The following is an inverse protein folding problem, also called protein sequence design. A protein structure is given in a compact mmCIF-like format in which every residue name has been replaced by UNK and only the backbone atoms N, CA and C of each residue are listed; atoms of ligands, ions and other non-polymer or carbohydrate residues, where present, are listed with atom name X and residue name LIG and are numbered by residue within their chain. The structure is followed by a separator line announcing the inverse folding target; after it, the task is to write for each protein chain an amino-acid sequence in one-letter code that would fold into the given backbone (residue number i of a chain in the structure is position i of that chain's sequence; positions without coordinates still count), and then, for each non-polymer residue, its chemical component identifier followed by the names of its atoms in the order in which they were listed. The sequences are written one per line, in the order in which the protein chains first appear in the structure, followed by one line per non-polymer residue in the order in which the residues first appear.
data_IF_095756513519
#
_entry.id   IF_095756513519
#
_cell.length_a   1.000
_cell.length_b   1.000
_cell.length_c   1.000
_cell.angle_alpha   90.00
_cell.angle_beta   90.00
_cell.angle_gamma   90.00
#
_symmetry.space_group_name_H-M   'P 1'
#
loop_
_entity.id
_entity.type
_entity.pdbx_description
1 polymer ?
#
# COMPACT_ATOMS: atom_id res chain seq x y z
N UNK A 1 11.94 -15.74 -3.88
CA UNK A 1 11.94 -17.10 -3.47
C UNK A 1 11.12 -16.88 -2.04
N UNK A 2 11.13 -16.05 -1.43
CA UNK A 2 10.27 -15.92 0.25
C UNK A 2 9.19 -15.10 -0.37
N UNK A 3 8.87 -14.41 -0.93
CA UNK A 3 7.59 -13.67 -1.70
C UNK A 3 6.51 -14.88 -1.76
N UNK A 4 7.02 -15.77 -2.66
CA UNK A 4 6.13 -17.09 -3.13
C UNK A 4 6.29 -18.04 -2.07
N UNK A 5 6.90 -18.28 -0.84
CA UNK A 5 6.53 -18.96 -0.24
C UNK A 5 5.70 -18.14 1.04
N UNK A 6 5.40 -16.88 1.53
CA UNK A 6 4.57 -15.96 2.00
C UNK A 6 2.82 -16.39 1.66
N UNK A 7 2.84 -16.17 -0.16
CA UNK A 7 1.70 -16.50 -0.86
C UNK A 7 1.56 -17.94 -0.51
N UNK A 8 2.04 -18.87 -1.01
CA UNK A 8 1.71 -20.00 -0.57
C UNK A 8 1.20 -20.76 0.95
N UNK A 9 1.61 -20.16 1.48
CA UNK A 9 1.25 -20.55 3.28
C UNK A 9 0.32 -19.87 3.47
N UNK A 10 0.17 -18.28 3.43
CA UNK A 10 -1.63 -17.65 3.11
C UNK A 10 -2.73 -18.60 2.63
N UNK A 11 -2.15 -18.90 1.44
CA UNK A 11 -3.43 -19.61 0.46
C UNK A 11 -3.40 -21.55 1.54
N UNK A 12 -2.26 -21.70 1.55
CA UNK A 12 -2.82 -22.91 2.33
C UNK A 12 -3.26 -23.37 3.57
N UNK A 13 -3.22 -21.83 4.65
CA UNK A 13 -3.77 -21.21 5.89
C UNK A 13 -5.18 -20.86 5.57
N UNK A 14 -5.29 -20.40 4.85
CA UNK A 14 -6.89 -19.86 4.17
C UNK A 14 -7.00 -20.15 2.98
N UNK A 15 -7.76 -21.36 2.66
CA UNK A 15 -7.85 -21.43 0.93
C UNK A 15 -9.29 -21.26 0.71
N UNK A 16 -10.37 -20.46 1.88
CA UNK A 16 -11.73 -19.39 1.60
C UNK A 16 -11.33 -17.99 1.68
N UNK A 17 -10.16 -17.78 1.65
CA UNK A 17 -9.74 -16.44 1.46
C UNK A 17 -10.36 -15.60 0.04
N UNK A 18 -10.91 -14.25 0.23
CA UNK A 18 -11.64 -13.90 -0.48
C UNK A 18 -10.78 -12.43 -1.32
N UNK A 19 -10.67 -11.99 -2.50
CA UNK A 19 -10.63 -10.99 -2.98
C UNK A 19 -11.46 -10.31 -3.55
N UNK A 20 -11.84 -9.24 -3.23
CA UNK A 20 -12.68 -8.26 -3.69
C UNK A 20 -12.22 -6.52 -4.02
N UNK A 21 -12.80 -6.03 -5.30
CA UNK A 21 -12.43 -4.59 -5.31
C UNK A 21 -13.20 -3.49 -3.85
N UNK A 22 -12.23 -2.50 -3.89
CA UNK A 22 -13.23 -1.59 -3.42
C UNK A 22 -13.96 -1.11 -3.82
N UNK A 23 -15.06 -0.89 -3.38
CA UNK A 23 -16.95 -0.21 -3.92
C UNK A 23 -16.99 1.02 -2.73
N UNK A 24 -17.71 1.72 -3.05
CA UNK A 24 -17.86 3.35 -1.95
C UNK A 24 -18.63 2.36 -1.09
N UNK A 25 -19.66 1.34 -0.66
CA UNK A 25 -19.84 0.35 0.54
C UNK A 25 -19.04 0.04 1.03
N UNK A 26 -17.76 -0.47 0.93
CA UNK A 26 -16.82 -0.86 1.56
C UNK A 26 -15.37 -0.19 2.03
N UNK A 27 -15.96 1.06 1.80
CA UNK A 27 -14.75 2.07 2.29
C UNK A 27 -14.37 2.00 4.17
N UNK A 28 -16.01 1.86 4.54
CA UNK A 28 -15.71 1.91 6.36
C UNK A 28 -14.82 0.73 6.39
N UNK A 29 -15.03 -0.53 5.95
CA UNK A 29 -14.02 -1.95 6.08
C UNK A 29 -12.69 -1.40 6.18
N UNK A 30 -12.28 -0.79 5.39
CA UNK A 30 -10.60 -0.04 5.43
C UNK A 30 -10.33 0.69 5.58
N UNK A 31 -10.96 1.67 6.46
CA UNK A 31 -10.94 2.75 7.46
C UNK A 31 -10.59 2.11 8.90
N UNK A 32 -12.06 1.24 8.96
CA UNK A 32 -11.43 0.25 10.65
C UNK A 32 -10.57 -0.51 10.61
N UNK A 33 -9.98 -1.27 9.50
CA UNK A 33 -8.58 -1.93 9.35
C UNK A 33 -7.69 -0.93 9.33
N UNK A 34 -7.38 -0.08 9.35
CA UNK A 34 -6.28 1.10 9.06
C UNK A 34 -6.28 1.50 10.58
N UNK A 35 -7.71 2.02 11.38
CA UNK A 35 -7.63 2.37 12.47
C UNK A 35 -7.53 1.06 13.86
N UNK A 36 -7.53 -0.13 13.42
CA UNK A 36 -6.94 -1.01 14.24
C UNK A 36 -5.24 -1.20 13.95
N UNK A 37 -4.54 -0.96 12.59
CA UNK A 37 -3.34 -1.04 11.86
C UNK A 37 -2.69 0.24 12.65
N UNK A 38 -3.16 1.40 12.55
CA UNK A 38 -2.74 2.39 13.29
C UNK A 38 -2.59 2.29 14.53
N UNK A 39 -3.56 1.57 15.98
CA UNK A 39 -3.34 1.49 16.90
C UNK A 39 -2.05 0.54 17.46
N UNK A 40 -2.19 -0.40 16.45
CA UNK A 40 -0.95 -1.94 16.83
C UNK A 40 0.78 -1.04 16.52
N UNK A 41 0.91 -0.35 15.54
CA UNK A 41 2.08 0.79 14.86
C UNK A 41 2.12 2.11 15.82
N UNK A 42 1.34 2.23 16.32
CA UNK A 42 1.41 3.47 17.62
C UNK A 42 1.91 4.75 16.23
N UNK A 43 0.79 4.93 15.12
CA UNK A 43 0.96 5.89 14.66
C UNK A 43 0.65 7.55 15.09
N UNK A 44 0.53 7.85 16.27
CA UNK A 44 0.46 9.23 16.70
C UNK A 44 1.02 9.43 17.71
N UNK A 45 2.09 8.12 17.64
CA UNK A 45 3.40 8.55 18.77
C UNK A 45 4.99 8.85 16.94
N UNK A 46 4.68 8.50 16.32
CA UNK A 46 5.85 8.99 15.18
C UNK A 46 5.52 9.96 13.91
N UNK A 47 6.32 11.03 14.03
CA UNK A 47 5.82 12.23 12.68
C UNK A 47 6.31 11.77 11.44
N UNK A 48 5.53 12.41 11.27
CA UNK A 48 4.98 11.62 9.77
C UNK A 48 3.96 10.82 9.69
N UNK A 49 3.97 9.73 10.15
CA UNK A 49 2.42 8.47 10.06
C UNK A 49 1.37 9.62 10.05
N UNK A 50 1.14 10.45 10.62
CA UNK A 50 0.00 11.65 11.51
C UNK A 50 -0.49 12.02 9.77
N UNK A 51 0.19 12.49 8.93
CA UNK A 51 0.43 13.26 7.61
C UNK A 51 0.06 12.08 6.73
N UNK A 52 0.56 10.97 6.60
CA UNK A 52 0.19 9.58 5.62
C UNK A 52 -1.39 9.10 5.74
N UNK A 53 -1.52 9.21 7.45
CA UNK A 53 -2.86 8.57 7.96
C UNK A 53 -3.94 9.70 7.24
N UNK A 54 -3.75 11.23 7.10
CA UNK A 54 -4.89 11.98 7.22
C UNK A 54 -4.74 11.84 5.49
N UNK A 55 -3.85 11.59 4.65
CA UNK A 55 -3.86 11.62 3.45
C UNK A 55 -4.25 10.23 2.87
N UNK A 56 -4.38 9.32 3.49
CA UNK A 56 -4.98 8.06 3.52
C UNK A 56 -6.22 7.63 3.43
N UNK A 57 -7.26 8.26 5.03
CA UNK A 57 -8.24 9.03 4.79
C UNK A 57 -8.78 9.73 3.87
N UNK A 58 -8.33 10.51 3.35
CA UNK A 58 -8.65 11.39 2.61
C UNK A 58 -9.12 10.79 1.28
N UNK A 59 -8.08 10.17 0.83
CA UNK A 59 -8.25 9.01 -0.60
C UNK A 59 -9.56 8.07 -0.33
N UNK A 60 -9.59 7.62 0.61
CA UNK A 60 -10.69 6.57 0.58
C UNK A 60 -12.08 7.15 0.77
N UNK A 61 -11.82 8.71 1.30
CA UNK A 61 -13.17 9.32 1.42
C UNK A 61 -13.97 9.72 -0.32
N UNK A 62 -12.71 10.01 -1.09
CA UNK A 62 -12.81 10.90 -2.39
C UNK A 62 -12.24 9.53 -3.37
N UNK A 63 -12.75 8.12 -3.31
CA UNK A 63 -11.88 7.15 -3.79
C UNK A 63 -12.13 7.18 -5.14
N UNK A 64 -13.49 7.40 -5.92
CA UNK A 64 -13.89 7.55 -7.22
C UNK A 64 -13.72 8.95 -7.99
N UNK A 65 -13.87 10.01 -6.63
CA UNK A 65 -13.59 11.21 -7.42
C UNK A 65 -11.81 11.51 -8.08
N UNK A 66 -11.13 10.76 -7.14
CA UNK A 66 -9.28 10.35 -7.09
C UNK A 66 -8.83 9.45 -8.42
N UNK A 67 -10.24 9.23 -8.93
CA UNK A 67 -9.86 7.54 -10.00
C UNK A 67 -9.27 6.32 -9.54
N UNK A 68 -9.14 6.31 -7.85
CA UNK A 68 -8.16 5.34 -7.49
C UNK A 68 -9.00 4.04 -7.93
N UNK A 69 -8.20 2.98 -7.79
CA UNK A 69 -8.33 1.44 -7.82
C UNK A 69 -7.99 1.06 -6.91
N UNK A 70 -8.78 -0.20 -5.89
CA UNK A 70 -8.35 -0.87 -5.09
C UNK A 70 -8.99 -2.19 -5.21
N UNK A 71 -8.41 -3.03 -4.22
CA UNK A 71 -8.88 -4.35 -3.36
C UNK A 71 -8.86 -4.90 -1.91
N UNK A 72 -9.60 -5.31 -2.36
CA UNK A 72 -9.75 -6.07 0.05
C UNK A 72 -9.41 -7.16 -0.19
N UNK A 73 -8.15 -8.09 0.88
CA UNK A 73 -8.64 -9.46 1.44
C UNK A 73 -9.17 -9.51 2.23
N UNK A 74 -10.61 -10.36 2.38
CA UNK A 74 -10.93 -11.07 3.60
C UNK A 74 -10.66 -12.66 3.93
N UNK A 75 -10.53 -12.55 5.50
CA UNK A 75 -10.57 -14.04 5.60
C UNK A 75 -11.53 -14.07 6.72
N UNK A 76 -12.67 -15.44 6.36
CA UNK A 76 -13.28 -15.64 7.41
C UNK A 76 -14.18 -14.52 7.35
N UNK A 77 -14.96 -13.84 6.57
CA UNK A 77 -15.72 -12.82 6.59
C UNK A 77 -14.87 -11.54 6.66
N UNK A 78 -13.84 -11.95 7.79
CA UNK A 78 -13.45 -10.35 8.29
C UNK A 78 -11.70 -9.88 6.94
N UNK A 79 -12.41 -8.34 7.00
CA UNK A 79 -10.78 -7.68 6.04
C UNK A 79 -9.62 -8.24 6.61
N UNK A 80 -8.83 -8.46 6.39
CA UNK A 80 -6.82 -8.52 6.53
C UNK A 80 -6.18 -8.02 6.11
N UNK A 81 -6.47 -7.17 4.76
CA UNK A 81 -5.91 -6.34 3.91
C UNK A 81 -6.31 -5.17 3.22
N UNK A 82 -6.09 -4.77 2.52
CA UNK A 82 -6.25 -3.75 1.36
C UNK A 82 -5.13 -3.04 1.26
N UNK A 83 -5.76 -2.12 -0.66
CA UNK A 83 -4.53 -1.66 -0.86
C UNK A 83 -5.07 -1.26 -2.23
N UNK A 84 -4.73 0.32 -2.87
CA UNK A 84 -5.10 0.72 -3.78
C UNK A 84 -4.17 2.12 -4.36
N UNK A 85 -4.33 2.58 -5.74
CA UNK A 85 -3.41 2.83 -6.23
C UNK A 85 -3.91 3.79 -7.61
N UNK A 86 -3.33 4.46 -8.37
CA UNK A 86 -3.61 4.93 -9.99
C UNK A 86 -2.92 4.71 -10.69
N UNK A 87 -2.79 4.96 -12.15
CA UNK A 87 -2.36 5.58 -12.94
C UNK A 87 -0.93 6.66 -12.69
N UNK A 88 0.04 6.20 -12.84
CA UNK A 88 1.39 7.39 -12.98
C UNK A 88 1.11 8.06 -14.42
N UNK A 89 1.04 6.91 -15.22
CA UNK A 89 1.34 7.09 -16.61
C UNK A 89 0.46 6.30 -17.52
N UNK A 90 0.88 6.14 -18.35
CA UNK A 90 0.28 5.14 -19.59
C UNK A 90 0.94 3.68 -19.71
N UNK A 91 2.43 4.01 -19.11
CA UNK A 91 3.20 2.31 -18.79
C UNK A 91 3.33 1.89 -17.07
N UNK A 92 2.92 2.84 -16.28
CA UNK A 92 3.10 2.63 -14.92
C UNK A 92 1.91 2.74 -13.65
N UNK A 93 1.61 1.94 -13.00
CA UNK A 93 0.70 1.96 -12.11
C UNK A 93 1.44 2.21 -11.03
N UNK A 94 0.42 3.64 -10.27
CA UNK A 94 1.34 3.72 -8.46
C UNK A 94 0.09 2.69 -7.71
N UNK A 95 0.65 2.06 -6.97
CA UNK A 95 0.43 1.75 -5.42
C UNK A 95 0.74 2.46 -4.43
N UNK A 96 -0.20 3.45 -4.24
CA UNK A 96 -0.08 4.57 -3.28
C UNK A 96 -0.30 3.60 -1.53
N UNK A 97 -1.20 2.77 -1.51
CA UNK A 97 -1.26 2.41 -0.10
C UNK A 97 -1.18 0.89 -0.11
N UNK A 98 -0.64 0.73 0.80
CA UNK A 98 -0.54 -1.33 1.57
C UNK A 98 -0.81 -1.58 2.90
N UNK A 99 -1.70 -1.73 3.24
CA UNK A 99 -2.08 -1.62 4.65
C UNK A 99 -2.42 -3.90 5.28
N UNK A 100 -2.33 -4.26 5.93
CA UNK A 100 -2.33 -5.65 6.51
C UNK A 100 -2.34 -5.95 7.97
N UNK A 101 -3.20 -6.66 8.60
CA UNK A 101 -3.60 -6.98 9.69
C UNK A 101 -2.20 -8.11 10.02
N UNK A 102 -1.16 -7.51 10.67
CA UNK A 102 0.26 -7.86 11.02
C UNK A 102 0.30 -9.58 12.03
N UNK A 103 -1.21 -9.80 11.90
CA UNK A 103 -0.99 -11.11 13.05
C UNK A 103 -1.71 -11.83 11.76
N UNK A 104 -1.86 -11.85 10.67
CA UNK A 104 -2.21 -12.59 9.56
C UNK A 104 -0.87 -12.92 8.91
N UNK A 105 0.00 -14.28 8.86
CA UNK A 105 1.13 -14.10 8.59
C UNK A 105 1.10 -14.50 7.05
N UNK A 106 1.60 -13.10 5.97
CA UNK A 106 1.55 -13.35 4.38
C UNK A 106 0.21 -12.37 3.98
N UNK A 107 -0.31 -11.75 4.54
CA UNK A 107 -1.44 -11.04 4.21
C UNK A 107 -1.14 -9.60 3.33
N UNK A 108 0.14 -8.96 4.00
CA UNK A 108 0.81 -7.91 3.02
C UNK A 108 1.66 -8.72 1.23
N UNK A 109 1.86 -10.00 1.54
CA UNK A 109 2.38 -10.69 0.24
C UNK A 109 1.57 -10.74 -0.68
N UNK A 110 0.10 -11.61 -0.03
CA UNK A 110 -1.48 -12.50 -0.81
C UNK A 110 -1.70 -11.00 -1.36
N UNK A 111 -2.19 -9.58 -0.87
CA UNK A 111 -2.98 -8.38 -1.02
C UNK A 111 -1.95 -7.99 -2.53
N UNK A 112 -0.60 -7.82 -2.18
CA UNK A 112 0.12 -7.51 -3.20
C UNK A 112 -0.17 -7.87 -4.55
N UNK A 113 -0.09 -9.74 -4.06
CA UNK A 113 -0.13 -10.53 -5.46
C UNK A 113 -1.50 -10.86 -5.93
N UNK A 114 -2.78 -10.29 -5.29
CA UNK A 114 -4.13 -10.59 -6.17
C UNK A 114 -4.53 -9.42 -6.68
N UNK A 115 -3.89 -7.99 -6.18
CA UNK A 115 -4.19 -6.64 -6.78
C UNK A 115 -3.12 -6.48 -7.81
N UNK A 116 -1.35 -6.91 -8.04
CA UNK A 116 -0.54 -6.65 -9.40
C UNK A 116 -1.41 -7.35 -9.93
N UNK A 117 -1.57 -8.72 -9.89
CA UNK A 117 -2.31 -9.52 -11.15
C UNK A 117 -3.79 -9.17 -11.65
N UNK A 118 -4.41 -7.79 -11.28
CA UNK A 118 -5.77 -7.40 -11.84
C UNK A 118 -5.87 -6.22 -12.27
N UNK A 119 -4.56 -5.48 -11.98
CA UNK A 119 -3.61 -4.00 -12.62
C UNK A 119 -3.84 -4.97 -14.49
N UNK A 120 -4.43 -3.90 -14.95
CA UNK A 120 -4.37 -3.97 -16.55
C UNK A 120 -2.91 -4.11 -16.96
N UNK A 121 -3.21 -5.00 -18.05
CA UNK A 121 -1.62 -5.29 -18.87
C UNK A 121 -1.02 -4.04 -19.76
N UNK A 122 -1.78 -3.08 -19.63
CA UNK A 122 -1.39 -1.95 -20.33
C UNK A 122 0.10 -1.29 -19.72
N UNK A 123 -0.39 -1.91 -18.44
CA UNK A 123 0.83 -1.10 -17.53
C UNK A 123 2.35 -1.67 -17.38
N UNK A 124 3.34 -1.45 -17.35
CA UNK A 124 4.23 -2.44 -17.91
C UNK A 124 4.51 -2.31 -15.90
N UNK A 125 4.82 -1.50 -15.52
CA UNK A 125 5.33 -1.23 -14.48
C UNK A 125 4.75 -0.86 -13.49
N UNK A 126 4.59 -1.71 -12.34
CA UNK A 126 4.16 -1.22 -11.33
C UNK A 126 5.34 -0.30 -10.16
N UNK A 127 4.93 0.55 -9.24
CA UNK A 127 5.81 1.64 -8.99
C UNK A 127 4.97 1.30 -7.44
N UNK A 128 5.81 1.38 -6.51
CA UNK A 128 5.25 0.71 -5.31
C UNK A 128 5.80 1.69 -3.91
N UNK A 129 6.09 3.32 -4.98
CA UNK A 129 6.22 4.53 -3.83
C UNK A 129 7.92 4.31 -3.38
N UNK A 130 8.37 5.53 -2.34
CA UNK A 130 9.55 5.03 -2.08
C UNK A 130 9.56 4.30 -0.14
N UNK A 131 10.39 4.48 0.26
CA UNK A 131 11.00 3.63 1.46
C UNK A 131 11.16 4.87 2.82
N UNK A 132 11.13 5.91 2.37
CA UNK A 132 11.03 7.26 3.44
C UNK A 132 11.86 7.13 3.93
N UNK A 133 13.12 6.59 3.55
CA UNK A 133 15.03 6.08 4.21
C UNK A 133 14.38 5.17 5.17
N UNK A 134 13.17 4.39 5.95
CA UNK A 134 13.10 3.63 6.66
C UNK A 134 13.90 2.38 6.25
N UNK A 135 14.61 1.44 6.75
CA UNK A 135 15.40 0.42 6.99
C UNK A 135 14.87 -0.55 6.67
N UNK A 136 13.29 -1.37 7.26
CA UNK A 136 12.74 -2.34 7.28
C UNK A 136 11.60 -1.87 6.10
N UNK A 137 11.30 -0.83 5.62
CA UNK A 137 10.57 -0.56 4.47
C UNK A 137 11.37 -0.71 3.24
N UNK A 138 12.34 -0.20 3.37
CA UNK A 138 13.80 -0.82 2.19
C UNK A 138 13.88 -2.11 2.00
N UNK A 139 14.23 -2.92 2.99
CA UNK A 139 13.99 -3.94 2.89
C UNK A 139 13.00 -4.85 2.49
N UNK A 140 11.83 -4.81 2.62
CA UNK A 140 10.66 -4.95 2.18
C UNK A 140 10.46 -4.60 1.11
N UNK A 141 10.93 -3.68 -0.16
CA UNK A 141 10.36 -3.27 -1.06
C UNK A 141 11.74 -4.02 -2.01
N UNK A 142 12.90 -4.33 -1.45
CA UNK A 142 14.09 -4.77 -1.98
C UNK A 142 13.42 -6.26 -2.47
N UNK A 143 12.82 -6.52 -1.35
CA UNK A 143 12.78 -8.61 -1.33
C UNK A 143 11.31 -8.85 -2.32
N UNK A 144 11.18 -7.60 -3.14
CA UNK A 144 10.67 -8.04 -4.31
C UNK A 144 11.15 -8.29 -5.66
N UNK A 145 12.74 -7.85 -5.59
CA UNK A 145 13.57 -7.68 -6.87
C UNK A 145 12.99 -6.30 -8.13
N UNK A 146 12.85 -4.94 -7.72
CA UNK A 146 12.57 -4.43 -8.26
C UNK A 146 13.57 -3.94 -9.77
N UNK A 147 13.14 -4.03 -10.61
CA UNK A 147 14.10 -3.49 -12.04
C UNK A 147 14.68 -2.45 -11.78
N UNK A 148 13.54 -1.62 -11.58
CA UNK A 148 14.67 -0.19 -11.05
C UNK A 148 14.06 0.40 -10.03
N UNK A 149 15.32 1.22 -9.66
CA UNK A 149 15.08 1.99 -8.29
C UNK A 149 15.31 3.36 -9.27
N UNK A 150 14.03 4.20 -8.51
CA UNK A 150 13.81 5.77 -9.02
C UNK A 150 15.12 6.50 -7.93
N UNK A 151 15.90 7.28 -8.62
CA UNK A 151 16.17 8.41 -7.68
C UNK A 151 15.21 9.54 -7.81
N UNK A 152 15.41 10.19 -6.73
CA UNK A 152 14.37 11.19 -6.52
C UNK A 152 15.30 12.64 -6.14
N UNK A 153 15.42 13.63 -6.56
CA UNK A 153 16.38 14.90 -6.53
C UNK A 153 14.98 16.14 -6.12
N UNK A 154 15.78 16.79 -4.80
CA UNK A 154 15.10 18.01 -4.73
C UNK A 154 15.74 19.09 -5.14
N UNK A 155 15.16 20.01 -6.24
CA UNK A 155 15.79 21.23 -6.57
C UNK A 155 15.66 22.54 -5.43
N UNK A 156 15.98 23.27 -4.91
CA UNK A 156 15.99 24.15 -4.03
C UNK A 156 16.67 25.37 -4.75
N UNK A 157 15.98 26.27 -4.47
CA UNK A 157 16.90 27.81 -4.83
C UNK A 157 18.30 28.35 -3.86
N UNK A 158 19.20 28.06 -4.12
CA UNK A 158 20.72 28.86 -3.96
C UNK A 158 20.43 29.79 -2.70
N UNK A 159 19.90 30.78 -2.97
CA UNK A 159 19.41 31.57 -2.11
C UNK A 159 18.31 31.91 -0.80
N UNK A 160 17.67 30.94 -0.93
CA UNK A 160 16.44 30.29 0.18
C UNK A 160 16.46 29.47 0.29
N UNK A 161 17.43 28.50 1.68
CA UNK A 161 17.47 27.75 2.01
C UNK A 161 15.88 27.13 2.89
N UNK A 162 15.40 26.40 1.77
CA UNK A 162 13.31 26.38 2.24
C UNK A 162 13.71 25.36 4.10
N UNK A 163 13.52 25.64 4.66
CA UNK A 163 13.20 25.14 5.37
C UNK A 163 12.28 23.69 5.71
N UNK A 164 12.91 22.56 5.55
CA UNK A 164 12.09 21.57 4.66
C UNK A 164 11.32 20.98 5.64
N UNK A 165 9.71 21.56 4.97
CA UNK A 165 8.70 20.81 5.61
C UNK A 165 8.69 19.86 4.99
N UNK A 166 9.28 18.82 6.06
CA UNK A 166 9.39 17.37 5.49
C UNK A 166 7.54 17.05 5.38
N UNK A 167 7.34 16.50 4.41
CA UNK A 167 5.84 16.03 4.32
C UNK A 167 5.90 14.75 4.35
#
# INVERSE_FOLDING_TARGET
QAKRNHINRFRNTYPDYEYTPITPDRIQECLDLEAEWCKVNHCDQQEGTGNERRALIYALHNFEALGLTGGILHVNGKIVAFTFGMPINHETFGVHVEKADTSIEGAYAMINYEFANRIPEQYIYINREEDLGLEGLRKAKLSYQPVTILEKYMACLKEHPMNMVKW
#
